data_IF_688835314678
#
_entry.id   IF_688835314678
#
_cell.length_a   1.000
_cell.length_b   1.000
_cell.length_c   1.000
_cell.angle_alpha   90.00
_cell.angle_beta   90.00
_cell.angle_gamma   90.00
#
_symmetry.space_group_name_H-M   'P 1'
#
loop_
_entity.id
_entity.type
_entity.pdbx_description
1 polymer ?
#
# COMPACT_ATOMS: atom_id res chain seq x y z
N UNK A 1 -3.27 -19.25 -15.15
CA UNK A 1 -1.74 -19.72 -15.25
C UNK A 1 -2.15 -21.14 -14.08
N UNK A 2 -2.68 -21.03 -12.38
CA UNK A 2 -2.83 -21.90 -11.87
C UNK A 2 -4.21 -23.02 -12.66
N UNK A 3 -5.02 -22.31 -12.86
CA UNK A 3 -6.34 -22.94 -13.39
C UNK A 3 -6.36 -23.49 -14.72
N UNK A 4 -5.18 -23.46 -15.13
CA UNK A 4 -4.73 -23.99 -16.70
C UNK A 4 -3.61 -25.13 -16.76
N UNK A 5 -3.63 -25.57 -15.15
CA UNK A 5 -2.49 -26.68 -15.16
C UNK A 5 -0.87 -25.87 -15.29
N UNK A 6 -0.25 -24.81 -15.39
CA UNK A 6 0.65 -24.35 -16.16
C UNK A 6 1.19 -23.40 -14.73
N UNK A 7 1.32 -24.47 -13.41
CA UNK A 7 1.88 -23.89 -12.15
C UNK A 7 3.79 -22.75 -12.64
N UNK A 8 4.52 -23.41 -13.44
CA UNK A 8 5.47 -22.82 -13.73
C UNK A 8 5.78 -21.62 -14.35
N UNK A 9 4.30 -21.26 -15.15
CA UNK A 9 4.40 -19.92 -15.59
C UNK A 9 3.44 -18.68 -14.63
N UNK A 10 3.40 -19.11 -13.25
CA UNK A 10 2.39 -18.47 -12.36
C UNK A 10 3.60 -17.41 -11.79
N UNK A 11 2.92 -16.10 -11.12
CA UNK A 11 4.25 -15.12 -10.48
C UNK A 11 4.04 -15.93 -8.99
N UNK A 12 5.59 -16.31 -8.33
CA UNK A 12 5.61 -17.20 -7.23
C UNK A 12 6.82 -17.04 -6.80
N UNK A 13 7.05 -17.56 -5.78
CA UNK A 13 8.86 -18.16 -5.36
C UNK A 13 9.24 -19.68 -6.11
N UNK A 14 8.36 -19.90 -6.66
CA UNK A 14 8.90 -20.94 -7.12
C UNK A 14 8.75 -21.05 -8.56
N UNK A 15 8.52 -20.39 -9.13
CA UNK A 15 8.19 -19.98 -10.84
C UNK A 15 8.79 -18.66 -10.58
N UNK A 16 7.67 -17.47 -11.50
CA UNK A 16 8.56 -16.33 -12.42
C UNK A 16 8.58 -15.69 -11.27
N UNK A 17 9.78 -15.18 -10.57
CA UNK A 17 9.66 -14.73 -9.29
C UNK A 17 10.16 -13.41 -9.32
N UNK A 18 8.74 -12.52 -8.47
CA UNK A 18 9.15 -11.11 -8.31
C UNK A 18 9.69 -10.80 -7.14
N UNK A 19 10.85 -10.94 -7.00
CA UNK A 19 11.25 -10.29 -5.41
C UNK A 19 11.49 -8.90 -4.87
N UNK A 20 10.98 -8.62 -3.88
CA UNK A 20 11.16 -7.22 -3.03
C UNK A 20 12.35 -6.83 -2.89
N UNK A 21 13.41 -7.06 -3.84
CA UNK A 21 14.45 -6.57 -4.00
C UNK A 21 15.22 -5.46 -2.82
N UNK A 22 14.46 -4.44 -2.72
CA UNK A 22 14.71 -3.02 -1.82
C UNK A 22 14.22 -3.21 -1.13
N UNK A 23 13.05 -4.06 -0.55
CA UNK A 23 12.89 -3.87 1.36
C UNK A 23 13.55 -5.04 1.76
N UNK A 24 13.99 -6.78 1.04
CA UNK A 24 15.53 -7.07 1.72
C UNK A 24 16.42 -6.23 1.91
N UNK A 25 17.05 -5.38 1.12
CA UNK A 25 18.02 -4.87 0.98
C UNK A 25 17.86 -3.88 2.28
N UNK A 26 16.49 -3.16 2.74
CA UNK A 26 16.39 -2.17 3.82
C UNK A 26 16.46 -2.82 5.19
N UNK A 27 16.18 -4.47 4.73
CA UNK A 27 15.92 -5.77 6.48
C UNK A 27 17.67 -6.01 6.63
N UNK A 28 18.39 -6.26 5.07
CA UNK A 28 19.41 -6.06 5.51
C UNK A 28 20.59 -5.51 6.59
N UNK A 29 20.28 -3.90 5.99
CA UNK A 29 20.84 -2.87 6.80
C UNK A 29 20.42 -2.67 7.89
N UNK A 30 19.12 -2.98 8.60
CA UNK A 30 18.97 -2.84 9.75
C UNK A 30 18.96 -4.23 10.60
N UNK A 31 18.84 -5.28 9.87
CA UNK A 31 19.43 -6.44 10.46
C UNK A 31 21.02 -6.65 10.98
N UNK A 32 22.20 -5.96 10.21
CA UNK A 32 23.65 -5.26 10.12
C UNK A 32 23.77 -4.18 11.00
N UNK A 33 22.62 -3.39 11.17
CA UNK A 33 23.26 -1.92 11.44
C UNK A 33 23.68 -2.06 13.09
N UNK A 34 23.82 -2.80 14.14
CA UNK A 34 24.59 -3.30 15.42
C UNK A 34 25.40 -3.29 14.80
N UNK A 35 26.77 -2.33 15.76
CA UNK A 35 28.13 -2.42 15.90
C UNK A 35 28.80 -2.24 14.22
N UNK A 36 27.85 -1.99 13.12
CA UNK A 36 28.80 -1.02 12.28
C UNK A 36 28.01 -0.03 11.81
N UNK A 37 27.00 0.33 11.40
CA UNK A 37 26.36 1.41 11.31
C UNK A 37 26.14 2.46 12.77
N UNK A 38 25.97 1.34 13.66
CA UNK A 38 25.19 1.79 14.82
C UNK A 38 26.07 1.37 16.05
N UNK A 39 27.01 1.90 15.90
CA UNK A 39 28.18 1.01 17.32
C UNK A 39 27.90 1.41 18.75
N UNK A 40 26.98 1.95 19.13
CA UNK A 40 26.42 1.78 20.15
C UNK A 40 25.11 1.30 20.43
N UNK A 41 24.56 0.35 19.49
CA UNK A 41 24.01 -0.09 19.84
C UNK A 41 23.91 -1.61 19.43
N UNK A 42 23.09 -2.55 20.60
CA UNK A 42 22.79 -3.89 20.79
C UNK A 42 22.16 -4.58 20.06
N UNK A 43 21.29 -4.56 19.65
CA UNK A 43 20.22 -5.25 19.02
C UNK A 43 19.84 -4.14 18.02
N UNK A 44 19.41 -4.71 16.74
CA UNK A 44 18.55 -3.95 15.74
C UNK A 44 17.23 -3.22 15.88
N UNK A 45 16.83 -2.13 15.25
CA UNK A 45 15.53 -1.57 15.55
C UNK A 45 13.93 -2.43 15.93
N UNK A 46 14.31 -3.45 15.01
CA UNK A 46 13.47 -4.51 15.29
C UNK A 46 13.80 -6.52 15.43
N UNK A 47 13.46 -7.50 16.02
CA UNK A 47 13.74 -8.48 15.09
C UNK A 47 12.98 -8.94 14.40
N UNK A 48 12.08 -8.24 13.99
CA UNK A 48 11.52 -8.71 12.31
C UNK A 48 12.53 -8.56 11.53
N UNK A 49 13.72 -7.26 11.48
CA UNK A 49 14.55 -7.49 10.69
C UNK A 49 15.25 -8.59 9.47
N UNK A 50 15.33 -9.75 10.84
CA UNK A 50 16.48 -10.49 10.89
C UNK A 50 17.09 -10.91 12.04
N UNK A 51 17.91 -11.86 12.01
CA UNK A 51 18.52 -13.06 13.21
C UNK A 51 17.87 -14.01 13.66
N UNK A 52 18.80 -15.19 14.79
CA UNK A 52 18.33 -16.51 14.48
C UNK A 52 17.60 -16.26 16.01
N UNK A 53 17.76 -14.88 16.46
CA UNK A 53 17.29 -15.22 18.07
C UNK A 53 15.48 -14.85 17.55
N UNK A 54 14.78 -16.39 18.16
CA UNK A 54 13.31 -16.19 18.00
C UNK A 54 12.89 -16.32 19.71
N UNK A 55 12.40 -14.87 19.60
CA UNK A 55 11.75 -14.52 21.05
C UNK A 55 10.42 -15.53 21.37
N UNK A 56 10.18 -16.08 22.48
CA UNK A 56 9.03 -16.82 22.78
C UNK A 56 8.98 -16.49 24.37
N UNK A 57 7.83 -16.52 24.95
CA UNK A 57 7.18 -16.26 25.91
C UNK A 57 6.28 -17.32 26.04
N UNK A 58 6.25 -18.08 27.61
CA UNK A 58 5.48 -19.73 27.49
C UNK A 58 4.93 -19.96 26.66
N UNK A 59 5.55 -20.69 25.69
CA UNK A 59 5.51 -21.14 24.68
C UNK A 59 5.09 -20.77 23.19
N UNK A 60 4.69 -19.34 23.38
CA UNK A 60 4.40 -18.90 22.31
C UNK A 60 5.21 -17.69 21.84
N UNK A 61 5.60 -17.90 20.53
CA UNK A 61 6.81 -16.88 19.90
C UNK A 61 6.00 -15.75 19.57
N UNK A 62 6.84 -14.62 20.16
CA UNK A 62 6.13 -13.20 20.33
C UNK A 62 7.03 -12.63 19.16
N UNK A 63 8.23 -12.39 18.38
CA UNK A 63 8.72 -12.11 17.17
C UNK A 63 9.42 -13.07 16.63
N UNK A 64 9.59 -13.21 15.26
CA UNK A 64 10.34 -13.52 14.57
C UNK A 64 10.57 -13.03 13.18
N UNK A 65 11.95 -13.09 12.58
CA UNK A 65 12.06 -12.58 11.51
C UNK A 65 11.24 -12.82 10.19
N UNK A 66 10.38 -11.71 9.81
CA UNK A 66 9.86 -12.07 8.48
C UNK A 66 10.56 -12.06 7.07
N UNK A 67 10.43 -13.07 6.10
CA UNK A 67 10.72 -13.19 5.02
C UNK A 67 9.53 -12.92 4.42
N UNK A 68 10.64 -11.95 3.05
CA UNK A 68 9.73 -10.85 1.97
C UNK A 68 9.70 -11.85 1.08
N UNK A 69 9.05 -12.83 0.37
CA UNK A 69 8.97 -13.22 -1.05
C UNK A 69 7.67 -12.25 -1.93
N UNK A 70 7.64 -12.93 -2.97
CA UNK A 70 6.56 -12.39 -3.93
C UNK A 70 5.22 -12.23 -3.89
N UNK A 71 4.59 -13.02 -3.18
CA UNK A 71 4.05 -12.65 -2.07
C UNK A 71 3.36 -11.43 -1.34
N UNK A 72 4.20 -10.95 -1.08
CA UNK A 72 4.55 -9.58 0.00
C UNK A 72 5.16 -8.65 -1.14
N UNK A 73 5.66 -8.96 -2.27
CA UNK A 73 5.79 -7.81 -3.00
C UNK A 73 4.25 -7.45 -4.00
N UNK A 74 3.78 -8.63 -4.31
CA UNK A 74 2.29 -8.28 -4.75
C UNK A 74 1.16 -7.33 -3.60
N UNK A 75 1.16 -8.34 -2.62
CA UNK A 75 0.01 -7.40 -1.64
C UNK A 75 0.63 -6.00 -1.35
N UNK A 76 2.00 -5.45 -1.22
CA UNK A 76 2.25 -4.53 -1.32
C UNK A 76 2.29 -3.60 -2.19
N UNK A 77 2.14 -3.85 -3.59
CA UNK A 77 1.82 -3.28 -4.65
C UNK A 77 0.11 -2.82 -4.98
N UNK A 78 -0.79 -3.90 -4.64
CA UNK A 78 -2.42 -3.55 -4.13
C UNK A 78 -2.77 -2.50 -3.11
N UNK A 79 -1.76 -2.35 -2.13
CA UNK A 79 -1.79 -1.61 -0.96
C UNK A 79 -1.27 -0.30 -1.41
N UNK A 80 -0.09 -0.10 -2.39
CA UNK A 80 0.02 0.82 -2.87
C UNK A 80 -0.98 1.68 -3.73
N UNK A 81 -1.63 0.51 -4.63
CA UNK A 81 -2.66 1.05 -5.66
C UNK A 81 -4.10 1.48 -4.82
N UNK A 82 -4.63 0.81 -4.00
CA UNK A 82 -5.28 1.36 -2.99
C UNK A 82 -5.22 2.99 -2.28
N UNK A 83 -4.41 2.88 -1.95
CA UNK A 83 -3.80 3.98 -1.84
C UNK A 83 -3.57 5.28 -2.40
N UNK A 84 -3.08 4.91 -3.70
CA UNK A 84 -3.30 5.98 -4.79
C UNK A 84 -4.75 6.28 -5.11
N UNK A 85 -5.57 5.02 -5.09
CA UNK A 85 -6.91 5.66 -5.68
C UNK A 85 -7.47 6.39 -4.75
N UNK A 86 -7.44 6.14 -3.53
CA UNK A 86 -8.11 6.85 -2.32
C UNK A 86 -7.33 8.27 -2.31
N UNK A 87 -6.55 8.46 -2.32
CA UNK A 87 -5.84 9.89 -2.04
C UNK A 87 -6.27 10.56 -3.81
N UNK A 88 -6.24 9.81 -5.04
CA UNK A 88 -6.87 10.38 -6.08
C UNK A 88 -7.91 10.99 -6.43
N UNK A 89 -9.19 10.57 -5.43
CA UNK A 89 -10.81 10.73 -5.36
C UNK A 89 -10.70 11.73 -4.41
N UNK A 90 -10.15 11.99 -3.29
CA UNK A 90 -10.24 13.04 -2.65
C UNK A 90 -9.45 14.10 -3.34
N UNK A 91 -8.03 14.27 -4.03
CA UNK A 91 -7.66 15.13 -4.69
C UNK A 91 -8.10 16.13 -5.49
N UNK A 92 -8.59 14.93 -6.47
CA UNK A 92 -9.28 16.07 -7.13
C UNK A 92 -10.31 16.40 -7.05
N UNK A 93 -11.41 15.97 -6.08
CA UNK A 93 -12.51 16.45 -5.30
C UNK A 93 -12.07 18.29 -5.19
N UNK A 94 -11.04 18.13 -4.07
CA UNK A 94 -10.64 19.28 -3.46
C UNK A 94 -9.81 20.56 -4.50
N UNK A 95 -8.97 19.57 -5.54
CA UNK A 95 -8.60 20.95 -6.64
C UNK A 95 -9.50 21.21 -7.70
N UNK A 96 -10.89 20.39 -8.22
CA UNK A 96 -11.86 20.66 -8.68
C UNK A 96 -12.69 21.40 -8.27
N UNK A 97 -12.97 22.05 -6.99
CA UNK A 97 -13.95 22.46 -6.22
C UNK A 97 -14.33 23.77 -6.74
N UNK A 98 -13.53 24.65 -6.93
CA UNK A 98 -13.81 25.87 -7.17
C UNK A 98 -13.85 26.10 -8.83
N UNK A 99 -13.23 25.03 -9.83
CA UNK A 99 -13.77 25.48 -11.10
C UNK A 99 -13.46 24.13 -11.72
N UNK A 100 -13.97 23.78 -12.68
CA UNK A 100 -13.50 22.56 -14.18
C UNK A 100 -13.91 22.86 -15.12
N UNK A 101 -13.15 22.06 -16.00
CA UNK A 101 -13.31 22.20 -17.47
C UNK A 101 -15.04 22.36 -18.12
N UNK A 102 -15.77 21.21 -17.12
CA UNK A 102 -17.62 21.12 -17.53
C UNK A 102 -18.14 22.48 -17.00
N UNK A 103 -17.36 22.42 -15.58
CA UNK A 103 -18.31 23.80 -14.90
C UNK A 103 -17.53 24.43 -14.90
N UNK A 104 -17.02 26.10 -14.99
CA UNK A 104 -16.44 26.97 -14.97
C UNK A 104 -16.56 28.07 -14.06
N UNK A 105 -17.78 27.91 -13.13
CA UNK A 105 -18.22 28.65 -11.87
C UNK A 105 -18.98 28.03 -10.85
N UNK A 106 -18.25 27.19 -10.60
CA UNK A 106 -18.16 26.15 -9.52
C UNK A 106 -17.90 26.36 -8.16
N UNK A 107 -17.39 27.69 -8.24
CA UNK A 107 -16.81 28.64 -6.91
C UNK A 107 -18.49 29.32 -5.81
N UNK A 108 -19.31 29.95 -7.08
CA UNK A 108 -20.54 30.47 -6.75
C UNK A 108 -21.68 29.48 -5.70
N UNK A 109 -20.91 27.89 -5.25
CA UNK A 109 -22.17 27.26 -5.26
C UNK A 109 -21.54 26.67 -3.71
N UNK A 110 -22.32 26.49 -3.03
CA UNK A 110 -22.01 25.80 -2.14
C UNK A 110 -21.02 24.51 -2.14
N UNK A 111 -19.59 24.31 -1.16
CA UNK A 111 -19.10 22.95 -1.17
C UNK A 111 -19.54 21.28 -1.80
N UNK A 112 -21.07 21.21 -1.14
CA UNK A 112 -21.89 20.26 -1.10
C UNK A 112 -22.53 20.30 -2.39
N UNK A 113 -23.13 21.55 -3.24
CA UNK A 113 -23.75 21.67 -4.51
C UNK A 113 -22.44 21.63 -5.58
N UNK A 114 -21.62 22.42 -5.12
CA UNK A 114 -20.18 21.96 -6.04
C UNK A 114 -19.74 20.78 -6.66
N UNK A 115 -19.80 19.48 -5.65
CA UNK A 115 -19.51 18.80 -5.39
C UNK A 115 -20.74 17.71 -6.27
N UNK A 116 -21.93 18.08 -6.04
CA UNK A 116 -23.00 17.51 -6.85
C UNK A 116 -23.41 17.93 -7.98
N UNK A 117 -22.96 19.30 -8.66
CA UNK A 117 -23.15 19.69 -10.11
C UNK A 117 -22.27 19.45 -11.00
N UNK A 118 -21.50 18.26 -10.82
CA UNK A 118 -20.64 17.67 -11.20
C UNK A 118 -21.45 16.31 -12.45
N UNK A 119 -23.11 16.53 -11.84
CA UNK A 119 -23.55 15.53 -12.32
C UNK A 119 -24.65 15.69 -13.71
N UNK A 120 -24.92 16.52 -13.91
CA UNK A 120 -26.14 16.79 -14.36
C UNK A 120 -26.22 17.33 -16.01
N UNK A 121 -24.74 17.57 -16.83
CA UNK A 121 -25.23 17.43 -18.18
C UNK A 121 -24.27 16.61 -18.93
N UNK A 122 -24.74 15.19 -18.81
CA UNK A 122 -24.22 13.90 -19.66
C UNK A 122 -24.38 12.89 -18.87
N UNK A 123 -25.34 12.16 -18.28
CA UNK A 123 -25.56 10.83 -17.97
C UNK A 123 -24.95 9.83 -17.62
N UNK A 124 -24.01 10.06 -16.16
CA UNK A 124 -23.29 8.88 -15.70
C UNK A 124 -23.15 8.77 -14.40
N UNK A 125 -24.07 8.67 -13.38
CA UNK A 125 -24.20 8.59 -12.09
C UNK A 125 -22.91 7.76 -11.76
N UNK A 126 -21.32 8.90 -10.87
CA UNK A 126 -20.77 8.66 -9.92
C UNK A 126 -21.27 8.62 -8.84
N UNK A 127 -22.11 7.60 -8.46
CA UNK A 127 -21.43 6.44 -6.83
C UNK A 127 -21.66 7.51 -5.84
N UNK A 128 -22.42 7.48 -5.03
CA UNK A 128 -22.72 6.66 -3.78
C UNK A 128 -21.53 6.56 -3.09
N UNK A 129 -20.47 6.87 -2.83
CA UNK A 129 -19.14 6.34 -2.49
C UNK A 129 -19.00 7.01 -0.74
N UNK A 130 -19.47 8.06 -0.59
CA UNK A 130 -19.55 9.30 0.31
C UNK A 130 -20.36 8.86 1.89
N UNK A 131 -21.27 7.94 1.38
CA UNK A 131 -22.13 7.53 2.50
C UNK A 131 -22.08 6.23 3.15
N UNK A 132 -21.16 5.56 2.99
CA UNK A 132 -20.96 3.97 3.11
C UNK A 132 -19.16 4.04 4.38
N UNK A 133 -19.26 5.05 5.18
CA UNK A 133 -18.08 5.04 6.16
C UNK A 133 -19.05 5.72 7.42
N UNK A 134 -19.86 5.11 7.92
CA UNK A 134 -20.38 5.46 9.28
C UNK A 134 -20.76 4.02 10.21
#
# INVERSE_FOLDING_TARGET
>A
MSALGRPQDMFSDTAIQLQPIFSQWVQNTNALAPGVTAPGAATSTSLTWGGDELVAVGSKVTLLPIPLGTADFLVHHIHAFTIHVTVLIPLKGVLFARSSRLIPDKANFSFFVSLVMDQEEGGHVKYLLGIMFS
#
